data_IF_485071461161
#
_entry.id   IF_485071461161
#
_cell.length_a   1.000
_cell.length_b   1.000
_cell.length_c   1.000
_cell.angle_alpha   90.00
_cell.angle_beta   90.00
_cell.angle_gamma   90.00
#
_symmetry.space_group_name_H-M   'P 1'
#
loop_
_entity.id
_entity.type
_entity.pdbx_description
1 polymer ?
#
# COMPACT_ATOMS: atom_id res chain seq x y z
N UNK A 1 30.07 13.08 38.40
CA UNK A 1 29.28 12.10 37.96
C UNK A 1 27.61 12.53 37.78
N UNK A 2 27.52 13.52 38.38
CA UNK A 2 25.87 14.16 38.00
C UNK A 2 25.52 14.83 36.50
N UNK A 3 27.12 15.60 36.07
CA UNK A 3 27.12 16.07 34.94
C UNK A 3 26.67 14.77 33.45
N UNK A 4 27.24 13.79 33.68
CA UNK A 4 27.57 12.81 32.69
C UNK A 4 25.98 12.17 32.59
N UNK A 5 25.08 12.11 33.16
CA UNK A 5 23.39 11.60 33.30
C UNK A 5 22.73 12.67 32.65
N UNK A 6 22.99 13.88 32.72
CA UNK A 6 22.15 14.83 32.05
C UNK A 6 22.41 14.98 30.62
N UNK A 7 23.65 14.60 30.18
CA UNK A 7 24.44 14.35 28.91
C UNK A 7 23.76 13.40 28.55
N UNK A 8 23.17 11.97 28.89
CA UNK A 8 22.64 11.13 28.11
C UNK A 8 21.48 11.31 28.09
N UNK A 9 20.89 11.77 28.88
CA UNK A 9 19.55 12.34 28.99
C UNK A 9 18.93 13.41 27.81
N UNK A 10 19.65 14.05 27.57
CA UNK A 10 19.96 15.28 26.16
C UNK A 10 19.57 14.61 25.05
N UNK A 11 20.97 13.54 24.98
CA UNK A 11 21.38 12.69 23.76
C UNK A 11 20.08 11.51 23.59
N UNK A 12 19.57 11.35 24.62
CA UNK A 12 18.04 10.64 24.16
C UNK A 12 16.60 11.21 24.11
N UNK A 13 17.10 12.37 24.10
CA UNK A 13 15.56 13.76 23.44
C UNK A 13 16.06 13.83 22.29
N UNK A 14 17.19 13.80 21.28
CA UNK A 14 17.34 14.08 20.13
C UNK A 14 17.13 12.46 19.49
N UNK A 15 17.32 11.78 19.83
CA UNK A 15 16.87 10.57 19.13
C UNK A 15 15.26 10.56 19.00
N UNK A 16 14.44 11.45 19.51
CA UNK A 16 12.81 11.44 19.36
C UNK A 16 12.83 11.97 17.81
N UNK A 17 13.72 11.77 16.74
CA UNK A 17 13.36 12.56 15.73
C UNK A 17 12.24 11.50 14.83
N UNK A 18 11.05 12.07 14.68
CA UNK A 18 9.90 12.24 14.06
C UNK A 18 9.99 10.87 13.12
N UNK A 19 9.41 9.45 13.89
CA UNK A 19 8.79 8.66 12.86
C UNK A 19 7.46 9.54 12.37
N UNK A 20 7.83 10.36 11.48
CA UNK A 20 6.78 10.67 10.54
C UNK A 20 6.09 9.89 9.77
N UNK A 21 5.07 8.94 9.86
CA UNK A 21 4.67 7.76 9.26
C UNK A 21 4.04 8.93 7.75
N UNK A 22 4.84 8.72 6.83
CA UNK A 22 4.82 9.27 6.04
C UNK A 22 3.43 8.69 5.13
N UNK A 23 2.40 9.36 5.22
CA UNK A 23 1.32 9.81 4.57
C UNK A 23 1.67 9.91 3.69
N UNK A 24 0.90 9.56 2.47
CA UNK A 24 1.21 9.63 0.69
C UNK A 24 0.44 11.54 0.78
N UNK A 25 1.63 12.29 1.43
CA UNK A 25 1.15 14.03 1.90
C UNK A 25 0.44 14.17 1.04
N UNK A 26 0.16 14.06 -0.13
CA UNK A 26 -0.24 14.98 -1.50
C UNK A 26 -1.36 13.88 -1.98
N UNK A 27 -1.96 12.80 -1.79
CA UNK A 27 -2.71 11.62 -2.53
C UNK A 27 -3.69 12.30 -2.92
N UNK A 28 -4.40 13.60 -2.52
CA UNK A 28 -5.24 14.34 -3.11
C UNK A 28 -4.98 15.72 -3.61
N UNK A 29 -3.88 15.67 -4.09
CA UNK A 29 -2.73 16.66 -4.73
C UNK A 29 -2.98 16.24 -5.84
N UNK A 30 -2.61 17.14 -6.83
CA UNK A 30 -2.69 16.57 -8.12
C UNK A 30 -1.53 17.93 -8.65
N UNK A 31 -0.74 17.72 -9.26
CA UNK A 31 0.24 18.41 -10.63
C UNK A 31 -0.12 17.79 -11.56
N UNK A 32 -0.63 19.08 -12.68
CA UNK A 32 -0.68 18.97 -14.15
C UNK A 32 0.33 19.91 -14.83
N UNK A 33 0.83 19.38 -15.73
CA UNK A 33 1.52 20.57 -16.38
C UNK A 33 0.52 20.93 -17.66
N UNK A 34 0.76 22.58 -17.37
CA UNK A 34 -0.34 23.66 -18.61
C UNK A 34 0.39 23.36 -19.98
N UNK A 35 -0.40 22.81 -21.19
CA UNK A 35 0.10 22.64 -22.21
C UNK A 35 -0.72 24.20 -22.92
N UNK A 36 -0.27 25.06 -23.06
CA UNK A 36 -0.48 26.66 -23.91
C UNK A 36 -0.31 27.56 -22.61
N UNK A 37 -1.64 28.51 -23.03
CA UNK A 37 -1.72 29.54 -22.26
C UNK A 37 -2.75 29.63 -22.28
N UNK A 38 -3.58 30.91 -20.78
CA UNK A 38 -5.23 31.06 -20.80
C UNK A 38 -5.74 30.22 -20.08
N UNK A 39 -7.09 30.65 -19.53
CA UNK A 39 -8.15 30.20 -19.09
C UNK A 39 -8.11 28.69 -19.81
N UNK A 40 -8.59 28.49 -20.64
CA UNK A 40 -8.39 27.22 -21.81
C UNK A 40 -7.38 26.20 -21.26
N UNK A 41 -6.22 25.77 -21.32
CA UNK A 41 -5.40 25.59 -21.29
C UNK A 41 -5.26 24.68 -19.79
N UNK A 42 -5.85 26.04 -18.96
CA UNK A 42 -5.60 25.95 -17.31
C UNK A 42 -6.92 24.93 -16.57
N UNK A 43 -7.86 25.17 -17.65
CA UNK A 43 -9.27 24.49 -17.54
C UNK A 43 -8.87 22.56 -17.98
N UNK A 44 -8.41 22.65 -19.29
CA UNK A 44 -7.80 20.96 -19.99
C UNK A 44 -7.32 20.54 -18.61
N UNK A 45 -6.02 21.13 -17.64
CA UNK A 45 -5.38 20.91 -17.17
C UNK A 45 -5.49 20.47 -15.97
N UNK A 46 -6.77 21.04 -15.48
CA UNK A 46 -7.42 21.08 -14.33
C UNK A 46 -8.38 19.54 -14.37
N UNK A 47 -9.37 19.52 -15.72
CA UNK A 47 -9.84 18.30 -16.44
C UNK A 47 -8.88 16.68 -16.37
N UNK A 48 -7.44 17.10 -16.48
CA UNK A 48 -6.44 16.23 -16.31
C UNK A 48 -5.95 15.77 -14.93
N UNK A 49 -6.18 16.73 -13.83
CA UNK A 49 -6.36 16.50 -12.67
C UNK A 49 -6.86 15.94 -12.23
N UNK A 50 -8.52 15.63 -12.49
CA UNK A 50 -8.99 14.61 -11.85
C UNK A 50 -9.37 13.52 -13.04
N UNK A 51 -8.58 13.63 -13.70
CA UNK A 51 -8.92 12.03 -14.39
C UNK A 51 -7.56 11.67 -13.55
N UNK A 52 -6.73 12.61 -13.19
CA UNK A 52 -5.00 11.64 -12.33
C UNK A 52 -5.77 11.43 -11.07
N UNK A 53 -6.37 11.69 -10.33
CA UNK A 53 -6.95 11.90 -9.37
C UNK A 53 -7.76 10.65 -8.95
N UNK A 54 -8.67 10.56 -10.09
CA UNK A 54 -9.65 9.43 -10.40
C UNK A 54 -8.80 8.02 -10.32
N UNK A 55 -8.24 8.06 -11.38
CA UNK A 55 -6.91 6.83 -11.59
C UNK A 55 -6.14 6.65 -10.65
N UNK A 56 -6.14 7.31 -9.76
CA UNK A 56 -4.96 7.32 -8.62
C UNK A 56 -5.99 6.69 -7.12
N UNK A 57 -6.85 7.03 -7.38
CA UNK A 57 -7.97 6.63 -6.20
C UNK A 57 -8.92 5.51 -6.23
N UNK A 58 -8.99 5.19 -7.63
CA UNK A 58 -9.42 4.01 -7.96
C UNK A 58 -8.21 2.45 -8.62
N UNK A 59 -7.38 2.61 -9.00
CA UNK A 59 -6.45 1.66 -9.59
C UNK A 59 -6.72 1.41 -10.52
N UNK A 60 -7.86 1.95 -11.55
CA UNK A 60 -8.66 1.46 -12.43
C UNK A 60 -8.38 2.64 -13.61
N UNK A 61 -7.60 1.93 -14.77
CA UNK A 61 -7.55 2.91 -16.01
C UNK A 61 -8.86 3.40 -16.81
N UNK A 62 -9.85 2.94 -16.50
CA UNK A 62 -10.96 3.16 -17.18
C UNK A 62 -12.10 3.80 -16.41
N UNK A 63 -11.42 3.89 -14.84
CA UNK A 63 -12.59 4.57 -13.60
C UNK A 63 -12.44 6.19 -14.19
N UNK A 64 -11.80 7.02 -15.11
CA UNK A 64 -11.50 8.77 -15.38
C UNK A 64 -13.03 8.54 -16.16
N UNK A 65 -13.22 7.46 -17.44
CA UNK A 65 -14.02 7.41 -18.29
C UNK A 65 -15.47 7.17 -17.96
N UNK A 66 -15.38 6.57 -16.88
CA UNK A 66 -17.19 6.34 -16.25
C UNK A 66 -17.77 7.03 -16.81
N UNK A 67 -19.00 6.90 -17.65
CA UNK A 67 -20.35 7.85 -17.21
C UNK A 67 -20.48 7.80 -16.44
N UNK A 68 -20.60 7.34 -14.96
CA UNK A 68 -20.99 7.61 -13.82
C UNK A 68 -20.44 9.11 -13.69
N UNK A 69 -19.12 9.43 -13.78
CA UNK A 69 -18.37 10.73 -13.63
C UNK A 69 -18.73 11.97 -14.42
N UNK A 70 -19.34 11.76 -15.89
CA UNK A 70 -20.13 12.73 -16.63
C UNK A 70 -20.51 14.09 -15.76
N UNK A 71 -21.25 13.76 -15.01
CA UNK A 71 -21.35 15.24 -13.88
C UNK A 71 -20.25 16.02 -13.98
N UNK A 72 -19.33 14.80 -13.01
CA UNK A 72 -18.18 15.65 -12.05
C UNK A 72 -17.20 15.91 -13.12
N UNK A 73 -16.87 15.67 -14.07
CA UNK A 73 -16.01 15.67 -15.31
C UNK A 73 -16.30 17.37 -15.82
N UNK A 74 -17.74 17.83 -16.36
CA UNK A 74 -18.23 19.09 -16.41
C UNK A 74 -18.11 19.99 -15.61
N UNK A 75 -18.17 19.67 -14.27
CA UNK A 75 -17.63 20.75 -13.30
C UNK A 75 -16.86 19.69 -12.25
N UNK A 76 -15.56 20.29 -11.92
CA UNK A 76 -15.05 19.03 -11.23
C UNK A 76 -14.78 20.48 -9.78
N UNK A 77 -15.08 21.25 -9.81
CA UNK A 77 -14.74 22.96 -9.01
C UNK A 77 -15.60 22.04 -7.40
N UNK A 78 -16.85 21.27 -7.78
CA UNK A 78 -17.65 20.75 -6.64
C UNK A 78 -16.39 19.84 -5.60
N UNK A 79 -15.45 19.23 -6.00
CA UNK A 79 -14.68 18.74 -5.14
C UNK A 79 -13.57 18.88 -5.15
N UNK A 80 -13.05 19.82 -5.31
CA UNK A 80 -11.73 20.95 -5.37
C UNK A 80 -11.93 22.14 -3.97
N UNK A 81 -10.75 21.72 -3.46
CA UNK A 81 -10.57 22.64 -1.91
C UNK A 81 -9.62 24.00 -2.15
N UNK A 82 -8.69 23.84 -2.64
CA UNK A 82 -7.44 25.03 -3.27
C UNK A 82 -7.42 24.39 -5.04
N UNK A 83 -7.03 25.80 -5.34
CA UNK A 83 -6.45 25.97 -6.80
C UNK A 83 -4.63 26.64 -6.66
N UNK A 84 -3.79 26.13 -6.96
CA UNK A 84 -2.81 26.80 -7.09
C UNK A 84 -1.91 27.18 -8.45
N UNK A 85 -0.91 27.55 -8.79
CA UNK A 85 -0.54 27.56 -9.94
C UNK A 85 1.09 27.89 -9.38
N UNK A 86 1.76 26.56 -10.65
CA UNK A 86 3.72 27.09 -10.39
C UNK A 86 3.88 27.77 -11.54
N UNK A 87 4.59 28.44 -11.91
CA UNK A 87 5.76 28.71 -12.73
C UNK A 87 6.50 28.30 -13.41
N UNK A 88 6.63 28.34 -14.36
CA UNK A 88 8.27 27.35 -14.94
C UNK A 88 7.40 27.63 -16.58
N UNK A 89 8.41 26.68 -17.12
CA UNK A 89 7.93 25.92 -18.82
C UNK A 89 8.25 24.80 -18.40
N UNK A 90 7.17 24.38 -18.28
CA UNK A 90 5.73 24.94 -18.65
C UNK A 90 5.04 25.17 -17.30
N UNK A 91 3.92 25.64 -17.27
CA UNK A 91 3.36 26.64 -15.81
C UNK A 91 2.60 25.07 -15.29
N UNK A 92 2.77 24.91 -13.88
CA UNK A 92 1.56 23.71 -13.47
C UNK A 92 0.47 24.23 -12.44
N UNK A 93 -0.81 23.72 -13.05
CA UNK A 93 -2.27 23.90 -12.04
C UNK A 93 -2.05 22.44 -10.67
N UNK A 94 -1.88 23.48 -9.60
CA UNK A 94 -1.72 22.79 -8.57
C UNK A 94 -3.11 22.24 -8.07
N UNK A 95 -4.17 21.07 -8.04
CA UNK A 95 -5.60 20.94 -7.63
C UNK A 95 -5.02 20.07 -6.85
N UNK A 96 -5.80 20.90 -5.18
CA UNK A 96 -6.41 20.21 -4.23
C UNK A 96 -7.78 19.60 -3.88
N UNK A 97 -7.53 18.56 -3.59
CA UNK A 97 -9.45 18.31 -3.72
C UNK A 97 -9.35 17.49 -2.38
N UNK A 98 -10.66 17.71 -2.29
CA UNK A 98 -11.08 17.26 -0.82
C UNK A 98 -11.55 16.10 -0.66
N UNK A 99 -10.90 15.74 0.46
CA UNK A 99 -11.43 14.25 0.28
C UNK A 99 -12.38 13.63 0.25
N UNK A 100 -13.46 14.23 1.72
CA UNK A 100 -14.53 13.84 1.91
C UNK A 100 -15.36 13.59 0.78
N UNK A 101 -15.44 15.12 0.40
CA UNK A 101 -16.56 15.15 -0.62
C UNK A 101 -15.76 14.04 -2.02
N UNK A 102 -14.43 14.08 -2.52
CA UNK A 102 -13.92 12.99 -3.45
C UNK A 102 -14.20 12.00 -3.44
N UNK A 103 -13.96 11.38 -1.83
CA UNK A 103 -14.52 9.70 -2.05
C UNK A 103 -15.94 9.74 -2.00
N UNK A 104 -16.86 10.35 -1.41
CA UNK A 104 -18.10 10.17 -1.19
C UNK A 104 -19.30 10.29 -2.77
N UNK A 105 -18.59 11.59 -3.76
CA UNK A 105 -18.75 11.28 -5.16
C UNK A 105 -18.37 10.09 -5.77
N UNK A 106 -17.16 10.02 -5.50
CA UNK A 106 -16.63 8.11 -6.36
C UNK A 106 -17.05 7.44 -6.13
N UNK A 107 -17.97 7.00 -4.68
CA UNK A 107 -18.31 5.93 -4.41
C UNK A 107 -19.87 6.02 -4.69
N UNK A 108 -20.47 7.31 -4.73
CA UNK A 108 -22.06 7.39 -5.46
C UNK A 108 -21.90 6.86 -6.70
N UNK A 109 -20.82 7.28 -7.55
CA UNK A 109 -20.91 6.70 -9.01
C UNK A 109 -20.05 4.94 -9.58
N UNK A 110 -20.49 4.28 -7.92
CA UNK A 110 -20.06 2.97 -7.96
C UNK A 110 -18.77 2.28 -7.97
N UNK A 111 -17.91 3.60 -8.05
CA UNK A 111 -16.26 3.24 -8.35
C UNK A 111 -15.84 2.31 -6.79
N UNK A 112 -14.88 1.47 -7.19
CA UNK A 112 -14.23 0.82 -6.24
C UNK A 112 -13.12 1.92 -5.91
N UNK A 113 -12.77 1.79 -4.71
CA UNK A 113 -11.67 2.87 -4.23
C UNK A 113 -10.70 2.29 -3.06
N UNK A 114 -9.52 2.33 -3.77
CA UNK A 114 -7.74 2.30 -2.88
C UNK A 114 -8.01 3.57 -1.74
N UNK A 115 -8.15 3.30 -0.52
CA UNK A 115 -7.85 4.15 0.14
C UNK A 115 -6.19 4.65 0.71
N UNK A 116 -5.63 5.27 1.82
CA UNK A 116 -4.74 5.75 1.91
C UNK A 116 -3.62 4.81 2.46
N UNK A 117 -4.39 3.61 3.04
CA UNK A 117 -3.25 2.11 3.15
C UNK A 117 -3.22 1.69 2.18
N UNK A 118 -1.87 2.16 1.43
CA UNK A 118 -1.26 1.76 0.66
C UNK A 118 -0.05 0.37 0.71
N UNK A 119 0.43 -0.22 0.39
CA UNK A 119 1.95 -0.77 0.59
C UNK A 119 2.85 0.67 -0.25
N UNK A 120 3.98 0.63 0.67
CA UNK A 120 5.00 1.33 0.48
C UNK A 120 5.88 0.72 -0.38
N UNK A 121 6.61 1.16 -1.73
CA UNK A 121 7.66 0.64 -2.53
C UNK A 121 8.75 0.84 -2.83
N UNK A 122 10.01 -0.15 -2.21
CA UNK A 122 11.35 0.19 -2.33
C UNK A 122 11.39 0.04 -4.00
N UNK A 123 11.98 0.64 -4.53
CA UNK A 123 12.05 0.59 -6.12
C UNK A 123 13.88 0.71 -6.46
N UNK A 124 13.91 -0.79 -6.50
CA UNK A 124 15.25 -0.75 -7.13
C UNK A 124 15.18 -0.06 -8.43
N UNK A 125 16.29 0.84 -9.03
CA UNK A 125 16.08 0.85 -10.56
C UNK A 125 17.48 1.09 -11.10
N UNK A 126 17.36 -0.15 -12.07
CA UNK A 126 19.12 -0.25 -12.07
C UNK A 126 18.88 0.57 -14.29
N UNK A 127 19.76 1.61 -14.46
CA UNK A 127 19.56 1.69 -16.10
C UNK A 127 20.79 1.35 -16.80
N UNK A 128 20.85 0.05 -17.83
CA UNK A 128 21.83 -0.17 -18.21
C UNK A 128 22.51 1.34 -19.88
N UNK A 129 23.00 1.71 -19.54
CA UNK A 129 23.71 2.49 -20.43
C UNK A 129 25.25 1.79 -21.16
N UNK A 130 25.79 2.13 -22.23
CA UNK A 130 26.74 2.15 -23.44
C UNK A 130 28.47 2.31 -21.84
N UNK A 131 27.87 3.36 -20.78
CA UNK A 131 29.21 3.37 -19.74
C UNK A 131 28.94 2.41 -18.85
N UNK A 132 28.14 1.56 -18.13
CA UNK A 132 27.69 0.19 -18.17
C UNK A 132 26.02 0.69 -16.99
N UNK A 133 26.02 0.10 -15.83
CA UNK A 133 24.85 -0.30 -15.48
C UNK A 133 24.85 0.64 -13.94
N UNK A 134 24.01 1.63 -13.66
CA UNK A 134 23.61 2.55 -12.57
C UNK A 134 22.36 2.44 -11.88
N UNK A 135 22.48 2.11 -10.57
CA UNK A 135 21.52 2.18 -9.87
C UNK A 135 20.82 3.41 -9.52
N UNK A 136 19.93 4.29 -9.37
CA UNK A 136 18.99 6.15 -9.48
C UNK A 136 18.32 5.63 -7.77
N UNK A 137 19.35 6.86 -7.50
CA UNK A 137 19.49 6.68 -5.92
C UNK A 137 18.54 8.15 -5.92
N UNK A 138 18.16 7.78 -4.81
CA UNK A 138 16.50 9.02 -3.91
C UNK A 138 17.46 10.44 -4.16
N UNK A 139 17.94 10.61 -3.76
CA UNK A 139 18.94 12.16 -3.89
C UNK A 139 19.45 12.58 -5.75
N UNK A 140 18.89 11.59 -6.69
CA UNK A 140 19.71 12.04 -8.07
C UNK A 140 18.68 12.50 -8.59
N UNK A 141 18.80 13.27 -9.73
CA UNK A 141 17.86 14.47 -10.74
C UNK A 141 16.83 13.09 -11.14
N UNK A 142 17.55 11.64 -11.69
CA UNK A 142 16.83 10.31 -12.71
C UNK A 142 16.04 10.27 -11.51
N UNK A 143 15.46 10.21 -10.13
CA UNK A 143 14.67 10.04 -9.68
C UNK A 143 13.51 10.44 -9.57
N UNK A 144 13.34 12.02 -10.35
CA UNK A 144 12.42 12.62 -10.51
C UNK A 144 11.10 12.15 -11.59
N UNK A 145 11.37 11.62 -12.64
CA UNK A 145 10.73 10.61 -13.35
C UNK A 145 9.96 9.51 -12.61
N UNK A 146 10.82 8.42 -12.02
CA UNK A 146 10.53 7.63 -10.90
C UNK A 146 9.36 8.15 -10.28
N UNK A 147 9.20 9.56 -9.07
CA UNK A 147 8.84 10.03 -8.61
C UNK A 147 7.29 10.47 -9.35
N UNK A 148 7.98 11.20 -9.98
CA UNK A 148 6.20 11.38 -10.60
C UNK A 148 5.45 10.46 -11.47
N UNK A 149 5.49 9.45 -11.64
CA UNK A 149 4.96 8.42 -11.84
C UNK A 149 4.64 7.85 -11.00
N UNK A 150 5.14 6.89 -9.93
CA UNK A 150 4.99 6.86 -8.73
C UNK A 150 3.69 7.66 -8.07
N UNK A 151 3.99 8.68 -8.19
CA UNK A 151 2.65 10.01 -7.41
C UNK A 151 1.56 9.63 -8.53
N UNK A 152 1.48 10.16 -9.67
CA UNK A 152 0.76 9.70 -10.75
C UNK A 152 -0.28 8.75 -10.47
N UNK A 153 0.28 7.52 -10.32
CA UNK A 153 -0.25 6.41 -10.16
C UNK A 153 -0.50 6.02 -8.41
N UNK A 154 -0.30 7.29 -7.06
CA UNK A 154 -0.64 6.75 -6.23
C UNK A 154 -0.12 5.66 -5.83
N UNK A 155 1.27 5.75 -5.64
CA UNK A 155 1.94 4.54 -4.87
C UNK A 155 2.84 5.25 -4.52
N UNK A 156 3.30 4.61 -3.36
CA UNK A 156 4.39 5.66 -1.97
C UNK A 156 5.36 4.84 -2.62
N UNK A 157 6.24 5.71 -3.49
CA UNK A 157 7.73 5.23 -3.78
C UNK A 157 8.69 5.66 -3.09
N UNK A 158 9.61 4.68 -2.33
CA UNK A 158 10.84 5.11 -2.03
C UNK A 158 12.16 4.55 -2.78
N UNK A 159 13.61 4.61 -2.89
CA UNK A 159 14.05 4.97 -4.12
C UNK A 159 15.65 4.55 -2.85
N UNK A 160 16.28 3.67 -3.01
CA UNK A 160 17.86 3.32 -2.23
C UNK A 160 18.16 4.40 -2.54
N UNK A 161 19.54 5.26 -1.43
CA UNK A 161 20.32 6.03 -1.78
C UNK A 161 21.63 5.49 -2.77
N UNK A 162 21.26 4.71 -3.01
CA UNK A 162 22.43 4.32 -4.25
C UNK A 162 24.25 4.27 -3.40
N UNK A 163 23.76 3.79 -2.38
CA UNK A 163 25.13 4.00 -1.62
C UNK A 163 26.00 2.41 -2.50
N UNK A 164 27.41 2.59 -1.60
CA UNK A 164 28.40 1.48 -2.62
C UNK A 164 28.02 -0.06 -2.43
N UNK A 165 27.83 -0.16 -0.70
CA UNK A 165 26.52 -1.47 -0.62
C UNK A 165 25.29 -2.05 -1.31
N UNK A 166 24.78 -1.03 -1.92
CA UNK A 166 23.29 -0.92 -2.67
C UNK A 166 23.82 -1.21 -3.76
N UNK A 167 25.01 -0.36 -3.97
CA UNK A 167 25.87 -0.69 -6.12
C UNK A 167 25.83 -1.80 -5.84
N UNK A 168 27.11 -2.71 -5.19
CA UNK A 168 27.58 -3.91 -5.33
C UNK A 168 26.29 -5.10 -5.65
N UNK A 169 25.25 -4.84 -4.68
CA UNK A 169 24.43 -5.44 -4.94
C UNK A 169 22.80 -5.43 -6.22
N UNK A 170 23.03 -4.20 -6.94
CA UNK A 170 22.34 -3.89 -7.80
C UNK A 170 22.98 -3.96 -9.61
N UNK A 171 22.87 -5.64 -9.50
CA UNK A 171 23.25 -6.13 -10.77
C UNK A 171 21.90 -6.97 -11.88
N UNK A 172 22.29 -6.71 -12.77
CA UNK A 172 21.19 -6.88 -13.63
C UNK A 172 20.44 -8.21 -13.79
N UNK A 173 21.49 -9.25 -13.14
CA UNK A 173 21.08 -10.86 -12.57
C UNK A 173 20.53 -10.49 -10.90
N UNK A 174 21.06 -10.11 -10.50
CA UNK A 174 19.90 -10.11 -9.04
C UNK A 174 18.40 -9.10 -9.37
N UNK A 175 18.56 -8.27 -10.68
CA UNK A 175 16.87 -7.58 -10.16
C UNK A 175 16.11 -8.34 -11.16
N UNK A 176 16.90 -9.44 -12.12
CA UNK A 176 16.07 -9.51 -12.97
C UNK A 176 15.58 -11.34 -12.19
N UNK A 177 16.59 -12.10 -11.35
CA UNK A 177 16.09 -12.90 -10.50
C UNK A 177 14.90 -12.89 -9.46
N UNK A 178 14.55 -14.43 -9.71
CA UNK A 178 13.32 -14.67 -8.73
C UNK A 178 13.60 -14.43 -7.40
N UNK A 179 14.90 -14.35 -6.57
CA UNK A 179 14.98 -14.45 -5.30
C UNK A 179 15.32 -13.01 -4.93
N UNK A 180 14.43 -12.82 -4.31
CA UNK A 180 14.69 -11.19 -4.00
C UNK A 180 15.82 -10.85 -2.75
N UNK A 181 16.25 -12.24 -2.07
CA UNK A 181 17.52 -12.23 -0.80
C UNK A 181 18.67 -10.64 -1.02
N UNK A 182 19.24 -11.09 -2.39
CA UNK A 182 20.30 -10.15 -2.52
C UNK A 182 19.89 -8.31 -2.30
N UNK A 183 18.70 -8.05 -2.80
CA UNK A 183 18.31 -6.34 -2.48
C UNK A 183 17.19 -6.32 -1.24
N UNK A 184 16.60 -7.50 -0.55
CA UNK A 184 15.91 -7.93 0.97
C UNK A 184 16.72 -7.33 1.63
N UNK A 185 17.62 -7.89 1.55
CA UNK A 185 19.20 -7.70 2.91
C UNK A 185 19.35 -6.26 2.95
N UNK A 186 19.74 -5.86 2.14
CA UNK A 186 19.95 -3.98 1.48
C UNK A 186 19.01 -3.08 1.64
N UNK A 187 17.72 -3.84 1.99
CA UNK A 187 16.63 -2.80 1.94
C UNK A 187 15.97 -2.92 3.46
N UNK A 188 16.50 -3.73 4.18
CA UNK A 188 15.46 -3.42 5.37
C UNK A 188 15.45 -2.56 5.56
N UNK A 189 16.60 -1.25 5.91
CA UNK A 189 16.53 -0.16 6.48
C UNK A 189 15.61 1.05 5.69
N UNK A 190 14.98 0.52 5.12
CA UNK A 190 13.71 1.44 4.06
C UNK A 190 12.23 1.54 4.84
N UNK A 191 12.29 0.06 5.49
CA UNK A 191 11.00 -0.11 5.90
C UNK A 191 9.79 -0.87 5.24
N UNK A 192 9.94 -0.49 3.94
CA UNK A 192 9.07 -0.67 2.83
C UNK A 192 8.17 -2.03 2.83
N UNK A 193 6.88 -1.86 2.29
CA UNK A 193 6.25 -3.06 2.65
C UNK A 193 5.91 -4.00 1.11
N UNK A 194 6.98 -3.74 0.55
CA UNK A 194 6.88 -4.34 -0.97
C UNK A 194 8.53 -3.93 -1.86
N UNK A 195 9.34 -4.80 -2.25
CA UNK A 195 10.51 -4.54 -3.00
C UNK A 195 9.77 -4.67 -4.51
N UNK A 196 10.27 -3.37 -5.67
CA UNK A 196 10.16 -3.07 -7.02
C UNK A 196 11.98 -3.48 -7.61
N UNK A 197 12.14 -4.26 -8.63
CA UNK A 197 12.98 -4.25 -9.25
C UNK A 197 12.77 -3.93 -9.99
N UNK A 198 13.31 -3.00 -11.15
CA UNK A 198 13.28 -2.26 -12.38
C UNK A 198 14.60 -2.67 -13.36
N UNK A 199 15.16 -3.35 -14.06
CA UNK A 199 16.33 -3.29 -15.13
C UNK A 199 15.49 -2.30 -16.30
N UNK A 200 15.78 -1.70 -17.01
CA UNK A 200 16.13 -0.33 -17.84
C UNK A 200 17.14 -0.64 -18.97
N UNK A 201 16.78 -0.19 -19.75
CA UNK A 201 17.94 -0.96 -21.07
C UNK A 201 17.29 0.28 -22.08
N UNK A 202 18.22 0.76 -23.10
CA UNK A 202 17.28 1.09 -24.04
C UNK A 202 17.93 0.62 -25.21
N UNK A 203 17.46 0.58 -26.22
CA UNK A 203 17.39 -0.74 -27.51
C UNK A 203 16.49 -0.10 -28.60
N UNK A 204 17.08 -0.05 -30.21
CA UNK A 204 16.35 0.63 -31.06
C UNK A 204 15.22 1.93 -30.61
N UNK A 205 16.12 2.72 -29.92
CA UNK A 205 15.61 4.41 -29.90
C UNK A 205 14.29 3.90 -28.94
N UNK A 206 14.17 2.98 -28.32
CA UNK A 206 13.08 3.11 -26.99
C UNK A 206 13.85 2.39 -25.63
N UNK A 207 13.07 3.14 -24.35
CA UNK A 207 13.44 2.55 -23.10
C UNK A 207 12.15 1.45 -23.57
N UNK A 208 13.27 -0.09 -22.63
CA UNK A 208 12.69 -1.24 -22.39
C UNK A 208 12.53 -1.50 -20.88
N UNK A 209 12.16 -2.14 -20.34
CA UNK A 209 11.88 -2.20 -18.73
C UNK A 209 11.70 -3.98 -18.38
N UNK A 210 12.28 -4.97 -17.79
CA UNK A 210 12.13 -5.87 -17.39
C UNK A 210 11.72 -5.70 -15.72
N UNK A 211 11.05 -5.68 -14.67
CA UNK A 211 10.32 -5.57 -13.67
C UNK A 211 9.73 -7.06 -13.02
N UNK A 212 9.92 -6.96 -11.33
CA UNK A 212 9.53 -7.53 -10.31
C UNK A 212 9.26 -6.97 -8.86
N UNK A 213 8.05 -7.34 -8.69
CA UNK A 213 7.58 -6.95 -7.69
C UNK A 213 7.30 -8.32 -6.47
N UNK A 214 7.72 -8.05 -5.31
CA UNK A 214 7.86 -8.85 -3.82
C UNK A 214 6.98 -7.93 -2.78
N UNK A 215 5.81 -8.16 -2.56
CA UNK A 215 5.25 -8.73 -1.63
C UNK A 215 4.84 -9.68 -0.65
N UNK A 216 5.13 -9.54 0.64
CA UNK A 216 5.06 -10.63 1.39
C UNK A 216 5.24 -11.86 0.36
N UNK A 217 4.34 -12.84 0.18
CA UNK A 217 4.39 -14.08 -0.81
C UNK A 217 4.19 -14.08 -1.93
N UNK A 218 3.74 -12.71 -2.30
CA UNK A 218 3.38 -12.63 -3.85
C UNK A 218 4.36 -11.93 -4.82
N UNK A 219 4.73 -12.70 -5.78
CA UNK A 219 5.41 -12.41 -6.80
C UNK A 219 5.14 -12.16 -8.53
N UNK A 220 4.76 -10.75 -8.63
CA UNK A 220 4.62 -10.41 -10.05
C UNK A 220 5.82 -9.57 -11.33
N UNK A 221 5.67 -10.01 -11.83
CA UNK A 221 6.69 -9.88 -13.21
C UNK A 221 6.25 -9.08 -14.15
N UNK A 222 6.99 -8.73 -14.96
CA UNK A 222 6.69 -8.23 -16.72
C UNK A 222 7.46 -7.18 -17.38
N UNK A 223 7.76 -7.06 -18.91
CA UNK A 223 7.89 -6.12 -19.15
C UNK A 223 7.20 -4.92 -20.07
N UNK A 224 7.64 -3.77 -19.92
CA UNK A 224 7.07 -2.62 -20.54
C UNK A 224 8.09 -1.77 -21.63
N UNK A 225 7.50 -1.19 -22.42
CA UNK A 225 8.46 -0.04 -22.97
C UNK A 225 7.72 1.27 -22.77
N UNK A 226 8.87 2.02 -23.20
CA UNK A 226 7.88 3.73 -23.21
C UNK A 226 8.78 4.72 -24.35
N UNK A 227 8.69 5.49 -24.82
CA UNK A 227 9.65 6.49 -25.68
C UNK A 227 10.60 7.42 -24.95
N UNK A 228 11.03 7.32 -23.68
CA UNK A 228 11.99 7.45 -23.27
C UNK A 228 11.69 7.29 -21.52
N UNK A 229 12.52 7.72 -20.60
CA UNK A 229 12.68 7.35 -19.62
C UNK A 229 11.53 7.70 -18.08
N UNK A 230 10.86 8.80 -18.53
CA UNK A 230 9.83 9.13 -18.23
C UNK A 230 8.76 8.43 -18.55
N UNK A 231 7.93 7.80 -19.57
CA UNK A 231 7.51 7.18 -20.21
C UNK A 231 7.36 5.29 -19.64
N UNK A 232 8.85 5.43 -20.04
CA UNK A 232 8.96 4.01 -19.27
C UNK A 232 8.57 3.39 -17.22
N UNK A 233 9.07 4.82 -16.74
CA UNK A 233 8.71 5.05 -15.50
C UNK A 233 6.84 4.51 -15.39
N UNK A 234 6.49 5.70 -16.20
CA UNK A 234 4.90 5.89 -15.88
C UNK A 234 4.57 4.34 -16.17
N UNK A 235 5.25 3.39 -17.41
CA UNK A 235 4.72 2.42 -18.19
C UNK A 235 4.88 1.20 -16.85
N UNK A 236 6.15 1.00 -15.88
CA UNK A 236 5.94 0.49 -14.88
C UNK A 236 4.44 0.66 -13.53
N UNK A 237 5.33 2.08 -13.31
CA UNK A 237 3.77 2.35 -12.20
C UNK A 237 2.58 1.80 -12.51
N UNK A 238 2.22 1.94 -13.70
CA UNK A 238 1.26 1.89 -13.99
C UNK A 238 0.62 -0.31 -14.24
N UNK A 239 1.51 -1.05 -14.64
CA UNK A 239 1.90 -2.35 -14.32
C UNK A 239 1.72 -2.68 -12.78
N UNK A 240 2.86 -1.76 -12.00
CA UNK A 240 2.53 -2.07 -10.57
C UNK A 240 0.82 -2.20 -10.30
N UNK A 241 0.59 -0.57 -10.25
CA UNK A 241 -0.41 -0.14 -10.04
C UNK A 241 -2.15 -1.61 -10.43
N UNK A 242 -1.49 -1.89 -11.36
CA UNK A 242 -3.08 -2.67 -12.26
C UNK A 242 -2.81 -3.96 -11.13
N UNK A 243 -1.37 -4.33 -11.19
CA UNK A 243 -1.22 -5.95 -10.11
C UNK A 243 -1.92 -5.51 -8.71
N UNK A 244 -1.09 -4.40 -7.90
CA UNK A 244 -1.59 -4.12 -6.87
C UNK A 244 -3.21 -3.61 -6.23
N UNK A 245 -4.21 -2.98 -7.49
CA UNK A 245 -5.38 -2.63 -6.95
C UNK A 245 -6.19 -3.41 -6.57
N UNK A 246 -6.64 -4.70 -7.27
CA UNK A 246 -7.61 -6.25 -7.11
C UNK A 246 -7.80 -6.09 -5.67
N UNK A 247 -6.81 -6.00 -4.73
CA UNK A 247 -6.33 -6.58 -3.74
C UNK A 247 -6.87 -5.35 -2.50
N UNK A 248 -6.83 -4.27 -2.96
CA UNK A 248 -6.90 -2.67 -2.07
C UNK A 248 -7.62 -1.78 -2.31
N UNK A 249 -8.45 -2.09 -3.58
CA UNK A 249 -9.43 -1.65 -3.53
C UNK A 249 -11.05 -2.19 -3.04
N UNK A 250 -11.90 -1.88 -2.29
CA UNK A 250 -13.25 -1.81 -2.18
C UNK A 250 -14.92 -1.26 -2.84
N UNK A 251 -15.62 -2.05 -3.21
CA UNK A 251 -16.78 -1.46 -3.87
C UNK A 251 -17.28 -0.68 -2.88
N UNK A 252 -18.41 0.50 -2.63
CA UNK A 252 -19.33 1.02 -1.92
C UNK A 252 -20.31 0.06 -1.75
N UNK A 253 -20.79 -0.28 -0.73
CA UNK A 253 -21.43 -1.50 -0.23
C UNK A 253 -20.99 -2.65 -0.04
N UNK A 254 -19.92 -3.51 0.15
CA UNK A 254 -18.92 -4.46 0.36
C UNK A 254 -18.96 -4.30 1.63
N UNK A 255 -19.12 -3.69 2.30
CA UNK A 255 -18.81 -3.13 4.19
C UNK A 255 -19.90 -4.20 4.58
N UNK A 256 -18.97 -5.52 5.66
CA UNK A 256 -20.09 -5.62 6.95
C UNK A 256 -19.21 -6.04 8.20
N UNK A 257 -19.92 -6.00 8.84
CA UNK A 257 -19.36 -6.74 10.37
C UNK A 257 -19.04 -8.06 10.63
N UNK A 258 -17.96 -7.73 10.94
CA UNK A 258 -16.89 -9.02 11.02
C UNK A 258 -16.47 -9.03 12.25
N UNK A 259 -15.83 -10.49 12.40
CA UNK A 259 -15.15 -10.55 13.75
C UNK A 259 -13.56 -10.78 13.62
N UNK A 260 -12.45 -10.29 14.41
CA UNK A 260 -11.24 -10.36 13.97
C UNK A 260 -10.30 -10.87 14.96
N UNK A 261 -9.97 -11.86 14.88
CA UNK A 261 -9.10 -12.77 16.18
C UNK A 261 -7.47 -12.48 15.85
N UNK A 262 -6.64 -11.74 17.11
CA UNK A 262 -4.97 -11.95 16.50
C UNK A 262 -4.73 -12.63 17.73
N UNK A 263 -3.57 -13.68 17.54
CA UNK A 263 -2.73 -13.99 18.89
C UNK A 263 -1.44 -14.02 18.26
N UNK A 264 -0.55 -13.96 19.40
CA UNK A 264 0.30 -13.77 19.74
C UNK A 264 0.72 -11.95 20.20
N UNK A 265 -0.26 -11.34 21.19
CA UNK A 265 0.04 -9.61 21.81
C UNK A 265 0.42 -9.45 22.50
N UNK A 266 1.77 -8.55 22.38
CA UNK A 266 2.43 -7.87 23.32
C UNK A 266 1.92 -6.43 23.08
N UNK A 267 2.54 -5.34 23.94
CA UNK A 267 2.27 -4.30 24.04
C UNK A 267 2.73 -3.08 22.84
N UNK A 268 3.76 -3.41 21.96
CA UNK A 268 4.07 -2.79 20.84
C UNK A 268 2.73 -3.22 19.46
N UNK A 269 2.62 -4.02 19.55
CA UNK A 269 1.60 -5.27 18.91
C UNK A 269 -0.07 -4.35 18.81
N UNK A 270 -0.03 -4.32 20.39
CA UNK A 270 -1.24 -3.67 20.15
C UNK A 270 -1.75 -2.54 20.36
N UNK A 271 -0.41 -1.55 20.24
CA UNK A 271 -0.66 0.18 19.17
C UNK A 271 -0.67 -0.44 18.13
N UNK A 272 -0.19 -1.12 17.76
CA UNK A 272 0.21 -1.31 15.66
C UNK A 272 -0.96 -1.59 15.62
N UNK A 273 -1.64 -2.78 15.95
CA UNK A 273 -2.77 -3.20 15.21
C UNK A 273 -4.02 -2.27 15.55
N UNK A 274 -4.13 -1.69 17.00
CA UNK A 274 -5.37 -0.56 17.03
C UNK A 274 -4.99 1.04 15.79
N UNK A 275 -3.37 0.76 15.34
CA UNK A 275 -3.36 1.85 14.49
C UNK A 275 -4.32 1.04 12.68
N UNK A 276 -3.86 -0.17 12.70
CA UNK A 276 -4.31 -0.88 11.57
C UNK A 276 -5.61 -0.95 11.44
N UNK A 277 -6.44 -0.93 12.44
CA UNK A 277 -8.03 -1.68 12.43
C UNK A 277 -8.55 0.09 12.58
N UNK A 278 -7.68 0.82 13.15
CA UNK A 278 -8.46 2.47 13.25
C UNK A 278 -9.85 2.67 12.13
N UNK A 279 -9.47 2.35 10.30
CA UNK A 279 -9.77 2.49 10.22
C UNK A 279 -11.49 2.20 9.84
N UNK A 280 -11.24 0.80 10.29
CA UNK A 280 -12.61 -0.14 10.03
C UNK A 280 -13.44 -0.37 11.55
N UNK A 281 -13.34 0.97 12.41
CA UNK A 281 -13.86 1.52 13.94
C UNK A 281 -13.81 -0.06 14.71
N UNK A 282 -12.60 -0.34 15.06
CA UNK A 282 -12.20 -1.49 15.37
C UNK A 282 -13.31 -1.52 17.07
N UNK A 283 -13.57 -2.47 17.60
CA UNK A 283 -13.96 -2.46 19.34
C UNK A 283 -13.43 -3.62 19.09
N UNK A 284 -12.99 -3.84 20.29
CA UNK A 284 -12.29 -4.78 21.20
C UNK A 284 -13.34 -5.45 22.43
N UNK A 285 -13.83 -6.69 21.95
CA UNK A 285 -14.78 -7.35 22.23
C UNK A 285 -14.65 -8.23 23.59
N UNK A 286 -13.06 -9.36 23.18
CA UNK A 286 -12.90 -10.09 24.19
C UNK A 286 -11.49 -9.58 24.65
N UNK A 287 -10.43 -10.58 25.18
CA UNK A 287 -9.24 -10.65 25.46
C UNK A 287 -9.11 -12.11 26.47
N UNK A 288 -7.95 -12.96 25.86
CA UNK A 288 -7.88 -14.34 26.14
C UNK A 288 -6.17 -14.46 26.15
N UNK A 289 -5.65 -14.59 26.89
CA UNK A 289 -4.03 -14.35 27.46
C UNK A 289 -3.43 -12.98 26.23
N UNK A 290 -2.65 -13.72 25.53
CA UNK A 290 -2.46 -13.02 24.18
C UNK A 290 -3.18 -12.70 22.89
N UNK A 291 -4.52 -13.55 22.77
CA UNK A 291 -5.32 -13.35 21.80
C UNK A 291 -6.67 -12.04 21.94
N UNK A 292 -6.59 -11.65 21.41
CA UNK A 292 -7.45 -10.37 21.57
C UNK A 292 -8.38 -10.44 20.18
N UNK A 293 -9.98 -10.56 20.52
CA UNK A 293 -10.95 -10.48 19.11
C UNK A 293 -11.34 -8.83 18.97
N UNK A 294 -11.21 -8.55 18.37
CA UNK A 294 -11.80 -7.32 17.68
C UNK A 294 -13.31 -7.65 16.96
N UNK A 295 -14.29 -6.75 17.01
CA UNK A 295 -15.29 -6.39 15.85
C UNK A 295 -15.13 -5.60 14.91
N UNK A 296 -15.07 -5.85 13.89
CA UNK A 296 -14.53 -4.56 12.83
C UNK A 296 -16.13 -4.07 12.28
N UNK A 297 -16.03 -2.95 11.09
CA UNK A 297 -16.86 -2.95 9.85
C UNK A 297 -15.95 -2.31 8.84
N UNK A 298 -16.31 -3.11 7.64
CA UNK A 298 -15.43 -3.28 6.83
C UNK A 298 -15.36 -4.04 5.26
N UNK A 299 -14.60 -4.24 4.43
CA UNK A 299 -14.51 -5.48 3.59
C UNK A 299 -13.58 -5.85 3.99
N UNK A 300 -14.08 -7.44 3.36
CA UNK A 300 -12.93 -8.53 4.27
C UNK A 300 -11.39 -8.71 3.49
N UNK A 301 -11.51 -8.69 2.32
CA UNK A 301 -10.38 -8.35 1.42
C UNK A 301 -9.31 -7.27 1.56
N UNK A 302 -9.90 -6.11 1.76
CA UNK A 302 -9.05 -4.80 2.41
C UNK A 302 -7.96 -5.18 3.37
N UNK A 303 -9.10 -5.26 4.38
CA UNK A 303 -8.57 -5.91 6.21
C UNK A 303 -7.72 -7.10 5.54
N UNK A 304 -7.72 -8.23 5.25
CA UNK A 304 -6.71 -9.42 4.84
C UNK A 304 -5.65 -8.31 4.55
N UNK A 305 -5.71 -7.53 3.48
CA UNK A 305 -4.65 -7.02 2.86
C UNK A 305 -3.79 -5.82 3.43
N UNK A 306 -4.46 -4.92 4.57
CA UNK A 306 -3.97 -4.70 5.65
C UNK A 306 -3.12 -5.28 6.65
N UNK A 307 -4.23 -5.89 7.15
CA UNK A 307 -3.18 -7.07 8.23
C UNK A 307 -1.81 -7.61 7.57
N UNK A 308 -2.22 -8.04 5.98
CA UNK A 308 -0.67 -8.78 5.87
C UNK A 308 0.29 -8.13 5.26
N UNK A 309 -0.08 -6.09 5.52
CA UNK A 309 0.75 -5.26 5.58
C UNK A 309 1.64 -4.78 6.43
N UNK A 310 0.66 -5.24 7.75
CA UNK A 310 1.60 -5.24 9.18
C UNK A 310 1.94 -6.73 9.95
N UNK A 311 2.58 -7.58 8.61
CA UNK A 311 3.45 -8.54 9.02
C UNK A 311 2.08 -9.87 9.79
N UNK A 312 0.83 -9.67 9.73
CA UNK A 312 0.07 -10.63 10.12
C UNK A 312 0.34 -11.85 9.32
N UNK A 313 0.13 -12.94 9.53
CA UNK A 313 -0.54 -14.35 8.87
C UNK A 313 -2.05 -14.30 9.02
N UNK A 314 -2.71 -15.39 8.28
CA UNK A 314 -4.04 -15.50 8.21
C UNK A 314 -4.29 -16.85 8.84
N UNK A 315 -4.80 -16.97 9.51
CA UNK A 315 -4.82 -18.47 10.19
C UNK A 315 -5.79 -19.15 9.13
N UNK A 316 -6.12 -20.60 9.17
CA UNK A 316 -7.31 -21.18 8.72
C UNK A 316 -8.54 -21.62 9.76
N UNK A 317 -9.78 -21.61 9.13
CA UNK A 317 -10.74 -21.37 9.93
C UNK A 317 -10.62 -22.41 11.06
N UNK A 318 -10.82 -22.12 12.27
CA UNK A 318 -10.65 -23.49 13.45
C UNK A 318 -11.64 -24.21 13.09
N UNK A 319 -11.06 -25.87 13.22
CA UNK A 319 -11.40 -26.81 12.79
C UNK A 319 -12.82 -27.27 13.68
N UNK A 320 -13.86 -27.33 13.78
CA UNK A 320 -14.49 -27.98 14.54
C UNK A 320 -13.99 -29.17 15.58
N UNK A 321 -13.91 -29.39 16.81
CA UNK A 321 -13.02 -29.94 17.92
C UNK A 321 -14.03 -31.44 17.70
N UNK A 322 -13.37 -32.49 17.05
CA UNK A 322 -14.23 -33.65 16.84
C UNK A 322 -14.20 -34.20 18.32
N UNK A 323 -15.48 -34.40 19.36
CA UNK A 323 -15.56 -34.76 20.34
C UNK A 323 -15.00 -36.33 20.09
N UNK A 324 -14.46 -36.80 21.64
CA UNK A 324 -13.65 -37.78 21.45
C UNK A 324 -14.29 -39.05 21.06
N UNK A 325 -14.02 -40.08 20.00
CA UNK A 325 -14.82 -40.90 19.49
C UNK A 325 -14.45 -41.88 20.97
N UNK A 326 -15.94 -42.22 21.71
CA UNK A 326 -16.00 -42.81 22.58
C UNK A 326 -15.71 -43.91 22.46
N UNK A 327 -14.72 -44.76 22.97
CA UNK A 327 -14.54 -46.24 22.82
C UNK A 327 -15.64 -46.55 23.38
N UNK A 328 -16.54 -48.11 22.58
CA UNK A 328 -17.33 -48.48 22.85
C UNK A 328 -17.08 -49.25 24.19
N UNK A 329 -16.23 -49.49 24.99
CA UNK A 329 -16.01 -50.36 26.09
C UNK A 329 -16.01 -49.75 27.69
N UNK A 330 -16.39 -48.16 27.29
CA UNK A 330 -16.91 -47.12 28.74
C UNK A 330 -18.24 -47.51 28.73
N UNK A 331 -19.14 -47.50 27.79
CA UNK A 331 -20.36 -47.08 28.05
C UNK A 331 -21.06 -48.21 29.02
N UNK A 332 -20.70 -49.05 29.34
CA UNK A 332 -21.21 -50.27 30.44
C UNK A 332 -21.25 -49.85 32.08
N UNK A 333 -20.70 -48.52 32.72
CA UNK A 333 -20.97 -48.70 33.51
C UNK A 333 -20.70 -47.40 34.56
N UNK A 334 -21.81 -46.29 34.02
CA UNK A 334 -22.23 -45.09 34.37
C UNK A 334 -23.53 -44.33 33.71
N UNK A 335 -23.93 -44.81 35.07
CA UNK A 335 -25.46 -44.61 35.24
C UNK A 335 -25.60 -43.21 35.90
N UNK A 336 -25.23 -42.70 35.21
CA UNK A 336 -25.55 -40.90 36.35
C UNK A 336 -25.79 -40.30 35.08
N UNK A 337 -27.39 -39.94 34.91
CA UNK A 337 -28.04 -38.75 34.10
C UNK A 337 -27.73 -37.11 34.64
N UNK A 338 -26.43 -36.53 35.01
CA UNK A 338 -26.27 -35.71 34.87
C UNK A 338 -24.86 -34.71 34.99
N UNK A 339 -24.33 -35.36 34.12
CA UNK A 339 -23.00 -34.71 33.02
C UNK A 339 -23.64 -34.11 32.29
N UNK A 340 -23.98 -32.30 32.73
CA UNK A 340 -23.54 -31.68 31.82
C UNK A 340 -22.97 -31.73 30.53
N UNK A 341 -23.10 -32.03 29.43
CA UNK A 341 -22.26 -32.32 28.31
C UNK A 341 -22.04 -30.84 28.04
N UNK A 342 -20.62 -30.68 28.41
CA UNK A 342 -20.06 -28.85 28.31
C UNK A 342 -20.17 -28.90 26.64
N UNK A 343 -20.96 -27.88 26.20
CA UNK A 343 -21.19 -27.40 24.76
C UNK A 343 -19.43 -27.79 24.87
N UNK A 344 -19.54 -27.80 23.52
CA UNK A 344 -17.86 -28.26 22.75
C UNK A 344 -17.88 -26.36 22.50
N UNK A 345 -16.87 -25.32 22.91
CA UNK A 345 -16.73 -24.05 22.53
C UNK A 345 -17.12 -24.03 20.69
N UNK A 346 -17.91 -23.22 20.44
CA UNK A 346 -18.36 -22.47 19.29
C UNK A 346 -17.44 -22.31 18.19
N UNK A 347 -16.67 -22.93 17.39
CA UNK A 347 -15.73 -22.59 17.02
C UNK A 347 -15.43 -21.30 16.37
N UNK A 348 -14.35 -20.41 16.34
CA UNK A 348 -14.84 -18.69 16.39
C UNK A 348 -14.85 -18.49 14.35
N UNK A 349 -16.07 -18.02 14.82
CA UNK A 349 -16.48 -17.21 13.50
C UNK A 349 -15.81 -15.86 13.08
N UNK A 350 -14.68 -15.79 12.38
CA UNK A 350 -14.51 -14.58 11.92
C UNK A 350 -12.63 -14.88 11.24
N UNK A 351 -12.27 -13.78 10.86
CA UNK A 351 -11.02 -13.89 10.51
C UNK A 351 -9.83 -14.21 11.64
N UNK A 352 -8.92 -15.20 11.20
CA UNK A 352 -8.29 -15.22 12.54
C UNK A 352 -7.06 -14.99 11.80
N UNK A 353 -5.72 -14.35 12.39
CA UNK A 353 -4.30 -13.90 12.14
C UNK A 353 -3.43 -14.13 13.31
N UNK A 354 -2.13 -14.40 13.57
CA UNK A 354 -1.46 -14.63 14.18
C UNK A 354 -0.27 -13.54 13.49
N UNK A 355 0.73 -12.88 14.42
CA UNK A 355 1.81 -12.52 14.19
C UNK A 355 3.42 -13.10 13.84
#
# INVERSE_FOLDING_TARGET
MRLRNYLTIGCLALFACSAQAETVSSLYQVREPVDGQGAEARAQATSKALDTLVLRLTGDPKAPQSPALAGLRKDPQQIISQFGFEAGPPETVLVDFDPGTTERTLRQAGLALWGNNRPSILGWWLNDSVEGSSLVGDGQGSAEPLRRAAQHRGLPLRLPLADLNEQLVATAKNLEGADPAPLRDASERYGADALLAVHASEADGKWQGTWRLWLGDQREQGKVEGADQAALADAVMLAVSNRLAPRFVARPGASSDMQVQVQGMNLARYAELGRVLEPYGARLNQVDGDTLTYQVTGNSDQLRAQLGLAKLQELPAEAPVQAPVADPATQATAANPAAAQAAAPKPFNGLRFRW
#
